data_IF_165670281304
#
_entry.id   IF_165670281304
#
_cell.length_a   1.000
_cell.length_b   1.000
_cell.length_c   1.000
_cell.angle_alpha   90.00
_cell.angle_beta   90.00
_cell.angle_gamma   90.00
#
_symmetry.space_group_name_H-M   'P 1'
#
loop_
_entity.id
_entity.type
_entity.pdbx_description
1 polymer ?
#
# COMPACT_ATOMS: atom_id res chain seq x y z
N UNK A 1 -12.81 -2.64 25.42
CA UNK A 1 -12.95 -2.29 23.68
C UNK A 1 -11.53 -3.20 23.46
N UNK A 2 -11.67 -4.22 22.67
CA UNK A 2 -11.01 -5.09 21.99
C UNK A 2 -9.93 -4.29 20.98
N UNK A 3 -8.77 -4.33 20.94
CA UNK A 3 -7.63 -3.83 20.46
C UNK A 3 -7.62 -4.62 18.97
N UNK A 4 -7.60 -3.88 17.62
CA UNK A 4 -7.57 -4.96 16.44
C UNK A 4 -5.97 -5.09 16.37
N UNK A 5 -5.83 -6.18 15.75
CA UNK A 5 -4.00 -6.57 15.73
C UNK A 5 -4.16 -7.27 14.53
N UNK A 6 -2.97 -6.64 13.82
CA UNK A 6 -2.47 -6.99 12.18
C UNK A 6 -1.40 -7.77 12.05
N UNK A 7 -1.57 -8.92 11.06
CA UNK A 7 -0.79 -9.61 11.29
C UNK A 7 0.64 -9.26 10.29
N UNK A 8 2.00 -9.53 11.03
CA UNK A 8 3.12 -9.27 10.21
C UNK A 8 3.43 -10.93 10.15
N UNK A 9 3.36 -11.02 9.34
CA UNK A 9 3.75 -12.44 8.22
C UNK A 9 5.13 -12.39 7.63
N UNK A 10 5.73 -13.35 6.89
CA UNK A 10 7.07 -13.33 7.22
C UNK A 10 7.31 -12.99 5.75
N UNK A 11 6.65 -12.52 4.45
CA UNK A 11 7.09 -11.94 3.64
C UNK A 11 8.37 -10.48 3.96
N UNK A 12 7.50 -9.84 5.47
CA UNK A 12 8.05 -8.85 5.74
C UNK A 12 9.65 -8.82 5.85
N UNK A 13 10.13 -10.18 6.49
CA UNK A 13 11.49 -10.43 6.20
C UNK A 13 12.27 -10.45 4.92
N UNK A 14 11.48 -10.87 3.89
CA UNK A 14 12.06 -11.15 2.25
C UNK A 14 11.89 -9.85 2.04
N UNK A 15 11.35 -8.97 2.28
CA UNK A 15 10.87 -7.54 1.88
C UNK A 15 11.89 -6.75 2.38
N UNK A 16 12.10 -6.66 3.91
CA UNK A 16 13.50 -6.46 4.57
C UNK A 16 14.69 -6.46 3.88
N UNK A 17 14.95 -7.76 3.58
CA UNK A 17 16.24 -8.30 2.61
C UNK A 17 16.02 -7.42 1.68
N UNK A 18 15.58 -7.27 0.40
CA UNK A 18 15.27 -7.26 -0.52
C UNK A 18 15.38 -5.46 -0.78
N UNK A 19 15.37 -4.70 0.40
CA UNK A 19 15.32 -3.16 0.77
C UNK A 19 17.19 -3.00 0.96
N UNK A 20 17.75 -4.16 1.53
CA UNK A 20 18.83 -4.23 2.37
C UNK A 20 19.07 -3.52 3.28
N UNK A 21 17.68 -3.61 4.48
CA UNK A 21 17.20 -3.45 6.08
C UNK A 21 17.50 -4.90 6.69
N UNK A 22 18.67 -4.76 7.71
CA UNK A 22 18.39 -5.55 9.00
C UNK A 22 17.28 -5.37 9.55
N UNK A 23 16.88 -6.49 9.61
CA UNK A 23 15.59 -7.11 10.24
C UNK A 23 15.34 -6.66 11.60
N UNK A 24 16.58 -7.17 12.27
CA UNK A 24 16.77 -7.02 13.76
C UNK A 24 16.91 -5.13 14.18
N UNK A 25 17.76 -4.18 13.15
CA UNK A 25 17.52 -3.21 13.40
C UNK A 25 16.72 -2.02 13.23
N UNK A 26 15.35 -2.47 12.70
CA UNK A 26 14.43 -2.17 11.76
C UNK A 26 13.16 -2.70 13.38
N UNK A 27 13.01 -3.60 14.14
CA UNK A 27 12.74 -3.93 15.04
C UNK A 27 13.17 -3.87 16.70
N UNK A 28 14.37 -3.59 16.62
CA UNK A 28 14.99 -2.33 17.44
C UNK A 28 14.83 -1.21 17.57
N UNK A 29 14.62 -0.61 16.50
CA UNK A 29 14.48 0.81 16.53
C UNK A 29 12.56 1.42 16.76
N UNK A 30 12.08 0.30 16.15
CA UNK A 30 10.66 0.26 16.43
C UNK A 30 10.13 -0.22 17.99
N UNK A 31 11.38 -0.70 18.68
CA UNK A 31 10.84 -1.00 20.04
C UNK A 31 10.30 -2.17 20.08
N UNK A 32 10.48 -2.82 18.92
CA UNK A 32 9.88 -4.40 19.15
C UNK A 32 11.22 -5.31 19.51
N UNK A 33 10.80 -7.03 19.95
CA UNK A 33 12.09 -8.00 19.86
C UNK A 33 12.33 -8.24 19.16
N UNK A 34 13.63 -8.29 18.35
CA UNK A 34 14.47 -8.39 17.71
C UNK A 34 14.42 -9.83 17.16
N UNK A 35 13.69 -11.07 17.83
CA UNK A 35 13.26 -12.13 17.12
C UNK A 35 11.44 -12.46 16.54
N UNK A 36 10.95 -10.65 17.23
CA UNK A 36 9.64 -10.68 16.11
C UNK A 36 8.90 -11.74 15.15
N UNK A 37 9.79 -11.48 14.13
CA UNK A 37 10.18 -11.87 12.67
C UNK A 37 9.86 -13.51 12.59
N UNK A 38 10.68 -14.01 13.93
CA UNK A 38 11.25 -15.85 13.50
C UNK A 38 9.86 -16.30 14.89
N UNK A 39 9.25 -15.82 15.21
CA UNK A 39 7.49 -16.12 15.62
C UNK A 39 7.03 -16.60 14.35
N UNK A 40 5.97 -17.64 14.40
CA UNK A 40 5.16 -18.08 13.42
C UNK A 40 3.91 -17.29 13.30
N UNK A 41 3.24 -16.70 14.48
CA UNK A 41 2.42 -15.55 13.94
C UNK A 41 2.58 -14.76 14.87
N UNK A 42 2.75 -13.17 14.45
CA UNK A 42 2.96 -12.09 14.69
C UNK A 42 1.78 -11.08 14.32
N UNK A 43 0.95 -10.59 15.93
CA UNK A 43 0.35 -9.62 15.24
C UNK A 43 0.31 -8.36 16.14
N UNK A 44 0.49 -7.20 15.23
CA UNK A 44 0.79 -5.90 16.29
C UNK A 44 -0.10 -4.92 16.38
N UNK A 45 -0.53 -4.34 17.47
CA UNK A 45 -1.40 -3.08 17.52
C UNK A 45 -0.89 -1.39 16.47
N UNK A 46 -1.89 -1.29 16.33
CA UNK A 46 -1.97 0.31 14.60
C UNK A 46 -0.61 0.88 15.36
N UNK A 47 -0.17 1.32 16.36
CA UNK A 47 0.76 1.88 17.08
C UNK A 47 2.15 1.24 17.00
N UNK A 48 2.30 0.60 17.20
CA UNK A 48 2.98 -0.51 16.88
C UNK A 48 3.38 -0.65 15.70
N UNK A 49 2.49 -1.39 14.74
CA UNK A 49 2.48 -1.33 13.06
C UNK A 49 3.22 0.08 12.56
N UNK A 50 2.90 1.10 13.23
CA UNK A 50 3.22 2.38 12.16
C UNK A 50 4.90 2.90 13.06
N UNK A 51 5.04 2.51 14.03
CA UNK A 51 6.41 2.52 14.93
C UNK A 51 7.29 2.06 13.66
N UNK A 52 6.47 0.35 13.77
CA UNK A 52 7.74 -0.47 12.53
C UNK A 52 7.79 0.29 11.65
N UNK A 53 6.58 0.52 10.70
CA UNK A 53 6.87 1.25 9.63
C UNK A 53 7.88 2.38 9.48
N UNK A 54 7.94 3.46 10.66
CA UNK A 54 8.78 4.40 10.76
C UNK A 54 10.37 3.79 10.74
N UNK A 55 10.30 2.82 11.82
CA UNK A 55 11.82 2.17 12.01
C UNK A 55 12.37 1.81 10.19
N UNK A 56 10.88 1.15 9.47
CA UNK A 56 11.85 0.90 8.18
C UNK A 56 12.34 1.97 7.19
N UNK A 57 11.55 3.09 6.98
CA UNK A 57 11.88 4.21 6.93
C UNK A 57 12.82 5.01 7.08
N UNK A 58 13.14 4.67 8.45
CA UNK A 58 14.19 5.49 8.78
C UNK A 58 15.64 5.03 8.70
N UNK A 59 15.50 3.54 8.86
CA UNK A 59 16.63 2.88 8.33
C UNK A 59 17.19 2.85 7.12
N UNK A 60 16.52 3.22 5.81
CA UNK A 60 16.21 3.37 4.49
C UNK A 60 17.26 4.47 4.26
N UNK A 61 16.79 5.33 5.01
CA UNK A 61 17.28 7.15 4.64
C UNK A 61 17.13 7.35 3.41
N UNK A 62 16.15 7.05 3.07
CA UNK A 62 15.44 7.76 1.70
C UNK A 62 14.25 8.01 1.28
N UNK A 63 13.99 10.00 1.20
CA UNK A 63 13.20 10.39 1.13
C UNK A 63 11.89 10.26 0.26
N UNK A 64 12.23 9.20 -0.80
CA UNK A 64 11.40 8.66 -1.83
C UNK A 64 11.33 7.20 -1.92
N UNK A 65 11.40 6.76 -0.23
CA UNK A 65 11.39 5.44 0.60
C UNK A 65 9.44 4.56 -0.02
N UNK A 66 8.72 5.48 -0.07
CA UNK A 66 7.55 5.07 -0.46
C UNK A 66 7.29 4.65 -2.09
N UNK A 67 8.11 5.68 -2.62
CA UNK A 67 7.84 5.44 -4.14
C UNK A 67 8.98 3.81 -4.52
N UNK A 68 10.06 3.98 -4.04
CA UNK A 68 11.01 2.84 -4.28
C UNK A 68 9.78 1.14 -3.85
N UNK A 69 9.52 1.34 -2.65
CA UNK A 69 8.51 0.38 -2.54
C UNK A 69 7.34 0.22 -3.45
N UNK A 70 7.01 1.14 -4.08
CA UNK A 70 5.97 0.64 -4.92
C UNK A 70 6.48 0.40 -6.24
N UNK A 71 7.65 0.53 -6.52
CA UNK A 71 8.03 -0.07 -7.94
C UNK A 71 8.99 -1.34 -7.88
N UNK A 72 8.97 -1.97 -6.75
CA UNK A 72 9.47 -3.16 -6.27
C UNK A 72 8.22 -4.38 -6.33
N UNK A 73 7.14 -3.75 -6.32
CA UNK A 73 5.52 -4.61 -6.43
C UNK A 73 5.23 -4.98 -7.97
N UNK A 74 5.78 -6.60 -7.63
CA UNK A 74 5.29 -7.11 -9.00
C UNK A 74 4.41 -8.20 -8.92
N UNK A 75 4.13 -8.91 -9.99
CA UNK A 75 3.00 -9.94 -10.40
C UNK A 75 3.55 -10.90 -9.30
N UNK A 76 5.19 -11.42 -9.40
CA UNK A 76 5.72 -12.72 -8.95
C UNK A 76 5.46 -12.47 -7.58
N UNK A 77 5.13 -11.09 -7.02
CA UNK A 77 4.73 -11.48 -5.25
C UNK A 77 3.61 -12.66 -4.97
N UNK A 78 4.31 -13.08 -4.73
CA UNK A 78 2.99 -14.49 -4.38
C UNK A 78 2.29 -14.38 -2.90
N UNK A 79 1.50 -13.27 -3.30
CA UNK A 79 0.51 -12.74 -2.17
C UNK A 79 -1.00 -13.46 -2.69
N UNK A 80 -1.60 -14.27 -2.04
CA UNK A 80 -2.97 -14.89 -2.85
C UNK A 80 -4.07 -13.80 -3.01
N UNK A 81 -3.62 -12.31 -2.23
CA UNK A 81 -4.72 -11.45 -2.74
C UNK A 81 -4.21 -10.73 -3.86
N UNK A 82 -2.97 -10.55 -3.84
CA UNK A 82 -2.56 -9.68 -4.94
C UNK A 82 -2.87 -10.63 -6.17
N UNK A 83 -2.42 -11.55 -6.24
CA UNK A 83 -3.39 -12.85 -7.15
C UNK A 83 -4.87 -12.70 -7.64
N UNK A 84 -5.32 -12.60 -6.56
CA UNK A 84 -7.27 -12.69 -7.01
C UNK A 84 -7.17 -11.30 -7.19
N UNK A 85 -6.62 -10.08 -6.95
CA UNK A 85 -7.20 -9.02 -7.81
C UNK A 85 -6.28 -9.29 -9.11
N UNK A 86 -5.49 -9.62 -9.63
CA UNK A 86 -5.02 -9.69 -10.94
C UNK A 86 -6.05 -10.73 -12.06
N UNK A 87 -6.42 -11.44 -11.07
CA UNK A 87 -7.48 -12.53 -11.68
C UNK A 87 -8.93 -11.93 -11.38
N UNK A 88 -9.26 -10.61 -11.19
CA UNK A 88 -10.46 -9.57 -11.39
C UNK A 88 -11.04 -9.28 -12.86
N UNK A 89 -12.61 -9.28 -12.88
CA UNK A 89 -12.70 -8.90 -14.60
C UNK A 89 -12.11 -6.99 -14.44
N UNK A 90 -12.10 -6.36 -13.47
CA UNK A 90 -11.83 -5.00 -13.48
C UNK A 90 -11.39 -4.46 -12.54
N UNK A 91 -10.95 -3.28 -12.54
CA UNK A 91 -9.84 -2.63 -11.20
C UNK A 91 -10.99 -2.39 -10.08
N UNK A 92 -11.85 -2.48 -9.93
CA UNK A 92 -13.36 -2.04 -9.48
C UNK A 92 -13.64 -3.51 -8.62
N UNK A 93 -13.79 -4.49 -9.11
CA UNK A 93 -13.09 -5.73 -8.55
C UNK A 93 -12.01 -6.24 -7.60
N UNK A 94 -11.38 -5.69 -8.54
CA UNK A 94 -9.89 -5.65 -8.11
C UNK A 94 -9.63 -5.36 -6.36
N UNK A 95 -9.77 -3.57 -6.57
CA UNK A 95 -9.91 -2.54 -5.73
C UNK A 95 -10.62 -3.77 -4.38
N UNK A 96 -11.98 -4.09 -4.17
CA UNK A 96 -12.80 -4.60 -4.11
C UNK A 96 -12.19 -6.04 -3.06
N UNK A 97 -11.12 -6.69 -3.54
CA UNK A 97 -10.59 -7.71 -3.30
C UNK A 97 -9.64 -7.32 -2.03
N UNK A 98 -8.71 -6.32 -2.31
CA UNK A 98 -7.89 -5.90 -1.83
C UNK A 98 -8.26 -4.75 -0.54
N UNK A 99 -9.45 -4.06 -0.68
CA UNK A 99 -9.90 -3.92 0.79
C UNK A 99 -10.37 -4.82 1.88
N UNK A 100 -10.84 -6.05 1.47
CA UNK A 100 -11.43 -6.94 2.15
C UNK A 100 -10.13 -7.30 3.10
N UNK A 101 -8.77 -7.81 2.04
CA UNK A 101 -7.41 -7.92 2.34
C UNK A 101 -7.04 -7.20 3.28
N UNK A 102 -6.90 -6.11 3.09
CA UNK A 102 -6.37 -4.67 3.92
C UNK A 102 -6.53 -4.26 5.14
N UNK A 103 -7.84 -4.81 5.46
CA UNK A 103 -8.94 -4.69 6.81
C UNK A 103 -8.34 -6.07 7.71
N UNK A 104 -7.67 -6.62 6.99
CA UNK A 104 -7.40 -8.64 7.90
C UNK A 104 -5.57 -8.08 8.32
N UNK A 105 -4.88 -7.03 7.72
CA UNK A 105 -3.65 -6.95 7.60
C UNK A 105 -2.31 -5.81 7.60
N UNK A 106 -3.50 -5.18 7.51
CA UNK A 106 -3.19 -3.47 8.06
C UNK A 106 -4.21 -2.55 8.34
N UNK A 107 -3.83 -1.73 9.53
CA UNK A 107 -4.51 -1.00 10.43
C UNK A 107 -5.40 0.55 9.21
N UNK A 108 -6.32 -0.45 8.45
CA UNK A 108 -6.85 0.63 7.30
C UNK A 108 -8.14 -0.09 6.56
N UNK A 109 -9.11 0.42 6.04
CA UNK A 109 -10.24 0.57 5.67
C UNK A 109 -10.09 1.05 4.14
N UNK A 110 -10.62 0.20 3.26
CA UNK A 110 -10.35 0.85 1.55
C UNK A 110 -11.94 1.01 1.43
N UNK A 111 -12.53 2.12 0.85
CA UNK A 111 -13.59 2.41 0.43
C UNK A 111 -13.46 2.11 -0.79
N UNK A 112 -14.29 1.59 -2.04
CA UNK A 112 -13.85 1.51 -3.53
C UNK A 112 -15.70 2.09 -3.84
N UNK A 113 -15.35 3.31 -4.36
CA UNK A 113 -16.60 4.29 -4.86
C UNK A 113 -16.50 4.56 -6.58
N UNK A 114 -17.63 4.02 -7.38
CA UNK A 114 -17.88 4.13 -8.27
C UNK A 114 -18.56 5.25 -8.72
N UNK A 115 -18.66 6.05 -9.21
CA UNK A 115 -19.33 7.29 -9.94
C UNK A 115 -18.80 7.77 -11.13
N UNK A 116 -20.14 8.42 -11.91
CA UNK A 116 -20.19 8.96 -13.01
C UNK A 116 -18.97 8.90 -13.98
N UNK A 117 -18.67 7.69 -14.02
CA UNK A 117 -17.88 6.95 -14.58
C UNK A 117 -15.94 6.81 -14.64
N UNK A 118 -16.08 7.23 -13.41
CA UNK A 118 -15.01 6.91 -12.82
C UNK A 118 -15.02 5.84 -11.05
N UNK A 119 -14.09 5.34 -11.17
CA UNK A 119 -13.75 4.83 -9.91
C UNK A 119 -12.37 5.42 -8.85
N UNK A 120 -12.72 5.70 -7.50
CA UNK A 120 -12.39 5.90 -6.61
C UNK A 120 -11.64 4.80 -5.23
N UNK A 121 -10.68 4.92 -5.18
CA UNK A 121 -10.29 4.09 -3.84
C UNK A 121 -9.73 5.10 -2.79
N UNK A 122 -11.14 5.15 -2.07
CA UNK A 122 -10.64 6.18 -0.31
C UNK A 122 -9.52 5.10 0.78
N UNK A 123 -8.93 5.71 1.19
CA UNK A 123 -8.39 5.00 2.64
C UNK A 123 -8.53 5.70 3.68
N UNK A 124 -9.17 5.20 4.70
CA UNK A 124 -9.21 5.49 6.16
C UNK A 124 -8.82 4.55 7.22
N UNK A 125 -7.62 5.35 8.74
CA UNK A 125 -7.55 4.66 9.42
C UNK A 125 -8.19 4.90 10.65
N UNK A 126 -9.49 4.32 10.58
CA UNK A 126 -10.43 4.40 12.10
C UNK A 126 -9.61 4.08 13.30
N UNK A 127 -8.77 3.09 13.46
CA UNK A 127 -8.13 3.28 15.34
C UNK A 127 -6.63 3.56 15.23
N UNK A 128 -6.75 4.16 16.08
CA UNK A 128 -5.13 4.88 16.72
C UNK A 128 -4.89 6.06 16.52
N UNK A 129 -3.66 6.43 16.50
CA UNK A 129 -3.24 7.40 16.20
C UNK A 129 -2.55 7.93 14.39
N UNK A 130 -2.60 8.59 13.77
CA UNK A 130 -2.71 9.07 12.50
C UNK A 130 -1.64 8.28 12.24
N UNK A 131 -1.61 7.61 10.58
CA UNK A 131 -0.37 6.95 10.01
C UNK A 131 0.65 7.75 9.80
N UNK A 132 1.93 6.87 9.75
CA UNK A 132 3.39 7.83 8.72
C UNK A 132 2.85 8.33 7.75
N UNK A 133 3.28 9.18 7.09
CA UNK A 133 2.61 9.92 6.02
C UNK A 133 3.40 9.22 5.00
N UNK A 134 4.40 8.78 4.88
CA UNK A 134 5.04 7.57 4.05
C UNK A 134 4.15 6.79 3.68
N UNK A 135 3.59 5.82 4.49
CA UNK A 135 2.57 4.48 4.48
C UNK A 135 1.68 5.30 3.81
N UNK A 136 0.77 6.18 4.07
CA UNK A 136 -0.56 6.89 3.63
C UNK A 136 0.03 6.32 2.14
N UNK A 137 1.18 7.16 1.21
CA UNK A 137 1.74 7.40 0.43
C UNK A 137 1.99 6.17 -0.43
N UNK A 138 2.36 5.74 -0.08
CA UNK A 138 2.90 4.04 -0.46
C UNK A 138 1.58 2.90 -0.95
N UNK A 139 0.50 3.39 -0.01
CA UNK A 139 -0.95 2.82 0.02
C UNK A 139 -1.72 3.39 -1.26
N UNK A 140 -1.93 4.63 -1.48
CA UNK A 140 -1.31 5.24 -2.60
C UNK A 140 -1.08 4.78 -3.93
N UNK A 141 0.27 5.11 -3.79
CA UNK A 141 1.18 4.33 -5.47
C UNK A 141 0.76 3.00 -5.05
N UNK A 142 0.66 2.11 -4.36
CA UNK A 142 0.30 0.81 -4.45
C UNK A 142 -1.08 0.70 -5.17
N UNK A 143 -2.03 1.12 -5.27
CA UNK A 143 -3.25 1.19 -6.10
C UNK A 143 -2.80 0.84 -7.50
N UNK A 144 -1.99 2.46 -7.76
CA UNK A 144 -1.74 2.62 -8.96
C UNK A 144 -0.95 1.66 -9.67
N UNK A 145 -0.17 1.31 -9.00
CA UNK A 145 0.92 -0.25 -9.58
C UNK A 145 0.09 -1.33 -9.44
N UNK A 146 -1.08 -1.45 -8.87
CA UNK A 146 -2.40 -3.08 -9.05
C UNK A 146 -2.77 -2.56 -9.93
N UNK A 147 -2.98 -1.19 -10.73
CA UNK A 147 -3.74 -1.11 -12.04
C UNK A 147 -3.35 -1.48 -13.38
N UNK A 148 -1.85 -0.89 -13.29
CA UNK A 148 -1.14 -0.88 -13.99
C UNK A 148 -0.77 -2.06 -14.34
N UNK A 149 -0.22 -3.44 -13.38
CA UNK A 149 0.25 -4.67 -12.97
C UNK A 149 -1.00 -5.77 -13.96
N UNK A 150 -2.21 -4.97 -13.49
CA UNK A 150 -2.95 -6.00 -14.07
C UNK A 150 -3.89 -5.89 -15.47
N UNK A 151 -3.47 -4.35 -15.91
CA UNK A 151 -4.16 -3.80 -17.27
C UNK A 151 -2.66 -4.61 -18.08
N UNK A 152 -1.54 -4.20 -17.19
CA UNK A 152 -0.28 -4.19 -18.23
C UNK A 152 0.06 -2.80 -19.10
N UNK A 153 -0.97 -1.90 -18.36
CA UNK A 153 -0.63 -0.47 -19.39
C UNK A 153 -0.12 0.36 -18.43
N UNK A 154 0.27 1.48 -18.78
CA UNK A 154 1.09 2.77 -17.87
C UNK A 154 -0.28 3.41 -17.53
N UNK A 155 -1.66 3.31 -16.62
CA UNK A 155 -2.19 3.72 -16.03
C UNK A 155 -1.92 4.60 -15.27
N UNK A 156 -2.44 6.08 -15.58
CA UNK A 156 -2.81 7.22 -15.04
C UNK A 156 -4.26 7.19 -14.36
N UNK A 157 -3.76 7.81 -12.95
CA UNK A 157 -4.83 8.47 -12.27
C UNK A 157 -5.16 9.53 -12.42
N UNK A 158 -6.77 9.79 -12.32
CA UNK A 158 -7.20 11.50 -12.72
C UNK A 158 -6.62 12.78 -12.06
N UNK A 159 -6.91 11.79 -10.23
CA UNK A 159 -6.48 12.16 -9.35
C UNK A 159 -5.95 11.60 -7.78
N UNK A 160 -5.09 12.29 -7.15
CA UNK A 160 -4.73 11.84 -6.40
C UNK A 160 -4.74 12.48 -4.85
N UNK A 161 -5.27 12.07 -3.94
CA UNK A 161 -5.24 13.43 -2.65
C UNK A 161 -4.85 12.54 -1.87
N UNK A 162 -4.22 13.78 -0.77
CA UNK A 162 -3.60 13.27 0.22
C UNK A 162 -3.68 14.67 1.58
N UNK A 163 -3.91 14.22 2.53
CA UNK A 163 -3.57 15.45 3.50
C UNK A 163 -2.65 15.99 3.83
N UNK A 164 -1.27 14.93 3.45
CA UNK A 164 0.22 15.85 3.89
C UNK A 164 0.87 14.83 2.31
N UNK A 165 0.76 15.66 1.59
CA UNK A 165 1.73 15.50 -0.14
C UNK A 165 3.09 15.35 0.65
N UNK A 166 4.08 14.38 -0.21
CA UNK A 166 5.25 13.92 -0.30
C UNK A 166 6.25 14.91 -0.26
N UNK A 167 7.63 15.39 0.46
CA UNK A 167 8.37 16.11 -0.34
C UNK A 167 10.06 15.13 -0.42
N UNK A 168 10.61 15.19 -1.77
CA UNK A 168 10.55 16.20 -2.96
C UNK A 168 8.93 15.51 -3.39
N UNK A 169 8.45 16.48 -4.55
CA UNK A 169 7.13 16.10 -5.11
C UNK A 169 7.39 15.09 -6.31
N UNK A 170 8.63 15.70 -6.93
CA UNK A 170 8.93 15.40 -8.52
C UNK A 170 8.68 14.03 -8.90
N UNK A 171 9.47 13.20 -7.87
CA UNK A 171 9.48 11.76 -8.78
C UNK A 171 8.40 11.03 -8.21
N UNK A 172 7.00 11.26 -7.34
CA UNK A 172 5.75 10.83 -7.44
C UNK A 172 5.29 11.24 -8.61
N UNK A 173 5.47 12.96 -9.21
CA UNK A 173 4.28 13.19 -10.22
C UNK A 173 5.11 12.60 -11.59
N UNK A 174 6.57 12.31 -11.46
CA UNK A 174 6.51 11.80 -12.29
C UNK A 174 6.37 10.13 -13.31
N UNK A 175 6.31 9.25 -11.15
CA UNK A 175 5.55 8.21 -11.37
C UNK A 175 3.93 8.48 -11.71
N UNK A 176 3.60 9.16 -10.68
CA UNK A 176 1.73 9.15 -11.45
C UNK A 176 1.64 9.61 -12.43
N UNK A 177 2.31 10.53 -13.41
CA UNK A 177 1.77 11.47 -14.60
C UNK A 177 1.13 12.86 -14.12
N UNK A 178 0.46 12.57 -12.62
CA UNK A 178 0.41 13.82 -12.26
C UNK A 178 0.51 14.20 -10.54
N UNK A 179 0.51 15.25 -10.33
CA UNK A 179 0.87 16.23 -8.60
C UNK A 179 0.32 15.02 -7.50
N UNK A 180 0.93 15.08 -6.65
CA UNK A 180 -0.22 14.75 -5.61
C UNK A 180 -0.40 15.85 -4.87
N UNK A 181 -1.92 16.22 -4.83
CA UNK A 181 -2.84 17.44 -4.39
C UNK A 181 -3.00 17.27 -2.70
N UNK A 182 -3.05 18.29 -1.97
CA UNK A 182 -3.46 17.97 -0.85
C UNK A 182 -5.30 18.31 -0.76
N UNK A 183 -5.81 16.84 0.23
CA UNK A 183 -6.72 17.35 0.50
C UNK A 183 -7.23 17.16 1.72
N UNK A 184 -8.86 16.50 2.11
CA UNK A 184 -9.57 16.51 2.97
C UNK A 184 -9.44 14.39 3.39
N UNK A 185 -8.96 14.04 2.20
CA UNK A 185 -9.32 12.68 2.05
C UNK A 185 -7.68 11.88 1.69
N UNK A 186 -7.38 10.73 1.89
CA UNK A 186 -6.30 9.56 1.31
C UNK A 186 -7.47 9.07 -0.14
N UNK A 187 -7.12 9.46 -1.44
CA UNK A 187 -7.95 9.38 -2.03
C UNK A 187 -6.73 8.78 -3.23
N UNK A 188 -7.69 7.84 -4.75
CA UNK A 188 -6.77 7.93 -5.61
C UNK A 188 -8.01 7.27 -6.75
N UNK A 189 -8.47 8.29 -7.75
CA UNK A 189 -9.56 8.56 -8.69
C UNK A 189 -8.46 7.64 -10.27
N UNK A 190 -9.53 6.48 -10.71
CA UNK A 190 -9.18 6.37 -11.66
C UNK A 190 -10.67 6.55 -13.02
N UNK A 191 -10.51 6.58 -14.02
CA UNK A 191 -11.86 6.35 -15.55
C UNK A 191 -11.98 4.75 -14.91
N UNK A 192 -13.19 4.93 -15.10
CA UNK A 192 -13.95 3.94 -15.23
C UNK A 192 -14.20 3.05 -16.34
N UNK A 193 -12.82 3.37 -17.38
CA UNK A 193 -12.81 2.68 -18.78
C UNK A 193 -11.41 1.78 -18.46
N UNK A 194 -10.70 1.97 -17.16
CA UNK A 194 -9.54 1.39 -17.18
C UNK A 194 -10.31 -0.24 -16.67
N UNK A 195 -9.74 -1.73 -17.42
CA UNK A 195 -10.08 -2.43 -17.97
C UNK A 195 -9.31 -3.66 -17.40
N UNK A 196 -9.26 -4.60 -17.29
CA UNK A 196 -8.38 -5.70 -16.57
C UNK A 196 -8.42 -6.81 -17.65
N UNK A 197 -7.60 -6.93 -18.81
CA UNK A 197 -7.82 -8.03 -19.43
C UNK A 197 -7.85 -9.75 -19.22
N UNK A 198 -9.20 -10.14 -19.64
CA UNK A 198 -9.00 -11.93 -19.24
C UNK A 198 -8.00 -12.33 -19.63
N UNK A 199 -7.79 -13.31 -18.64
CA UNK A 199 -6.67 -14.22 -18.34
C UNK A 199 -7.37 -15.36 -19.68
N UNK A 200 -8.16 -15.35 -19.99
CA UNK A 200 -8.77 -16.48 -21.19
C UNK A 200 -8.74 -15.98 -22.36
N UNK A 201 -8.30 -14.50 -22.91
CA UNK A 201 -8.03 -13.89 -24.02
C UNK A 201 -6.78 -14.75 -24.87
N UNK A 202 -5.81 -14.99 -23.66
CA UNK A 202 -4.50 -15.57 -24.53
C UNK A 202 -4.23 -16.74 -24.97
#
# INVERSE_FOLDING_TARGET
>A
MQTQTYALDATWRTLLSDLGISPQNALRRANLPEDLLQQASVRLPPDSYFRFWEAIEAETGDACFPLRLARTIRSESFLPPLFAALCSPDLFVAAQRIAKFKALVAPMDLAVIEERGTVAIEFTWPDGPPPPASLVVMELLFVVALARMGTREEIRPIEVLTTRPPAPSDPYEQYLGLPIRRGGTHRVTFSASVRIPDQRDR
#
